data_IF_149233147958
#
_entry.id   IF_149233147958
#
_cell.length_a   1.000
_cell.length_b   1.000
_cell.length_c   1.000
_cell.angle_alpha   90.00
_cell.angle_beta   90.00
_cell.angle_gamma   90.00
#
_symmetry.space_group_name_H-M   'P 1'
#
loop_
_entity.id
_entity.type
_entity.pdbx_description
1 polymer ?
#
# COMPACT_ATOMS: atom_id res chain seq x y z
N UNK A 1 1.25 -1.00 -3.48
CA UNK A 1 2.55 -1.12 -3.46
C UNK A 1 3.49 -0.44 -4.34
N UNK A 2 4.26 0.87 -4.27
CA UNK A 2 4.68 1.66 -4.93
C UNK A 2 5.76 0.38 -5.84
N UNK A 3 5.70 0.85 -6.90
CA UNK A 3 6.34 0.94 -8.44
C UNK A 3 7.89 1.64 -7.91
N UNK A 4 8.83 0.75 -7.51
CA UNK A 4 10.45 1.94 -6.94
C UNK A 4 11.20 1.74 -8.07
N UNK A 5 11.38 0.74 -8.97
CA UNK A 5 12.43 0.19 -9.94
C UNK A 5 11.70 -0.39 -11.21
N UNK A 6 11.83 -0.02 -12.42
CA UNK A 6 11.59 -0.94 -13.79
C UNK A 6 12.07 -2.70 -13.38
N UNK A 7 13.26 -3.37 -12.37
CA UNK A 7 13.04 -4.37 -11.99
C UNK A 7 12.70 -5.31 -11.01
N UNK A 8 12.01 -3.75 -10.01
CA UNK A 8 10.87 -4.40 -9.02
C UNK A 8 9.71 -5.99 -9.68
N UNK A 9 10.49 -7.17 -8.90
CA UNK A 9 9.14 -8.11 -9.16
C UNK A 9 8.56 -8.07 -8.29
N UNK A 10 8.78 -8.04 -7.30
CA UNK A 10 7.77 -8.82 -5.74
C UNK A 10 8.31 -7.27 -4.62
N UNK A 11 6.93 -6.97 -3.75
CA UNK A 11 7.69 -6.28 -2.37
C UNK A 11 6.52 -6.86 -1.35
N UNK A 12 6.98 -6.77 -0.12
CA UNK A 12 6.52 -7.29 1.23
C UNK A 12 6.52 -5.83 1.70
N UNK A 13 5.75 -5.89 2.85
CA UNK A 13 5.48 -4.80 3.90
C UNK A 13 5.77 -5.11 5.04
N UNK A 14 7.17 -4.51 5.93
CA UNK A 14 7.79 -5.17 6.73
C UNK A 14 6.56 -4.64 8.29
N UNK A 15 6.37 -3.37 8.08
CA UNK A 15 5.50 -2.74 9.26
C UNK A 15 5.10 -1.51 8.64
N UNK A 16 3.51 -1.45 9.59
CA UNK A 16 2.82 -0.25 8.88
C UNK A 16 3.54 0.41 10.25
N UNK A 17 3.62 1.87 10.08
CA UNK A 17 3.42 3.07 11.19
C UNK A 17 2.39 3.50 11.37
N UNK A 18 0.89 3.69 10.48
CA UNK A 18 0.07 4.34 10.56
C UNK A 18 -1.31 2.79 10.74
N UNK A 19 -2.05 2.94 11.58
CA UNK A 19 -3.61 2.14 11.57
C UNK A 19 -4.51 2.58 11.13
N UNK A 20 -5.44 1.54 10.97
CA UNK A 20 -6.98 1.83 9.96
C UNK A 20 -7.17 2.95 11.37
N UNK A 21 -8.26 4.20 10.74
CA UNK A 21 -8.80 4.85 11.51
C UNK A 21 -8.11 6.21 11.88
N UNK A 22 -6.34 6.36 11.92
CA UNK A 22 -5.67 7.42 11.45
C UNK A 22 -5.64 7.91 10.72
N UNK A 23 -5.60 9.52 11.59
CA UNK A 23 -5.55 10.77 10.30
C UNK A 23 -3.80 10.47 9.83
N UNK A 24 -3.86 10.92 8.34
CA UNK A 24 -2.57 10.91 7.47
C UNK A 24 -2.14 12.15 7.24
N UNK A 25 -0.74 12.59 7.67
CA UNK A 25 -0.82 13.60 6.93
C UNK A 25 -0.01 13.80 5.66
N UNK A 26 0.24 14.89 5.27
CA UNK A 26 1.33 14.75 3.79
C UNK A 26 2.75 14.27 4.69
N UNK A 27 3.55 14.20 3.71
CA UNK A 27 5.21 13.34 4.11
C UNK A 27 4.75 12.39 5.65
N UNK A 28 3.46 11.97 6.19
CA UNK A 28 3.71 11.21 7.40
C UNK A 28 3.89 9.37 6.49
N UNK A 29 4.60 8.97 7.77
CA UNK A 29 5.54 7.71 7.10
C UNK A 29 4.20 6.71 7.24
N UNK A 30 3.99 6.16 6.51
CA UNK A 30 2.53 4.85 6.19
C UNK A 30 2.92 3.57 6.68
N UNK A 31 4.16 3.27 5.90
CA UNK A 31 4.40 1.83 6.07
C UNK A 31 6.04 1.59 5.42
N UNK A 32 6.72 0.56 5.99
CA UNK A 32 8.14 0.23 5.46
C UNK A 32 8.14 -1.11 4.79
N UNK A 33 8.88 -1.64 3.47
CA UNK A 33 8.33 -2.40 2.56
C UNK A 33 9.58 -2.80 1.85
N UNK A 34 9.99 -4.08 1.42
CA UNK A 34 11.06 -5.03 1.26
C UNK A 34 10.62 -4.93 -0.25
N UNK A 35 11.45 -4.20 -1.44
CA UNK A 35 11.63 -4.40 -2.68
C UNK A 35 12.92 -5.71 -2.92
N UNK A 36 11.98 -6.89 -3.95
CA UNK A 36 13.08 -7.49 -4.60
C UNK A 36 12.77 -7.38 -6.00
N UNK A 37 14.14 -7.41 -6.69
CA UNK A 37 14.44 -6.95 -7.81
C UNK A 37 14.76 -8.27 -8.27
N UNK A 38 13.96 -9.63 -9.65
CA UNK A 38 14.38 -10.75 -9.60
C UNK A 38 15.72 -10.11 -10.99
N UNK A 39 16.94 -9.94 -10.49
CA UNK A 39 18.04 -10.12 -11.16
C UNK A 39 18.68 -11.70 -10.53
N UNK A 40 18.90 -12.96 -11.64
CA UNK A 40 19.36 -13.96 -11.83
C UNK A 40 20.20 -14.43 -10.50
N UNK A 41 21.02 -13.21 -10.22
CA UNK A 41 21.99 -14.13 -8.71
C UNK A 41 21.66 -13.79 -7.28
N UNK A 42 21.01 -12.97 -7.35
CA UNK A 42 20.80 -11.91 -5.93
C UNK A 42 19.22 -12.18 -4.71
N UNK A 43 19.34 -13.46 -4.17
CA UNK A 43 18.11 -13.42 -3.26
C UNK A 43 18.35 -13.47 -2.01
N UNK A 44 19.99 -12.14 -1.75
CA UNK A 44 20.03 -11.68 -0.48
C UNK A 44 19.63 -9.88 -0.80
N UNK A 45 19.42 -9.64 -1.86
CA UNK A 45 19.49 -7.92 -2.02
C UNK A 45 18.25 -7.73 -1.58
N UNK A 46 17.41 -7.56 -0.66
CA UNK A 46 16.08 -6.56 -0.22
C UNK A 46 16.44 -5.29 0.02
N UNK A 47 15.78 -4.69 -0.34
CA UNK A 47 16.32 -2.93 -0.37
C UNK A 47 15.03 -2.55 0.72
N UNK A 48 15.58 -2.79 2.25
CA UNK A 48 14.38 -1.84 2.81
C UNK A 48 14.10 -0.62 2.40
N UNK A 49 12.83 0.18 2.51
CA UNK A 49 12.46 1.39 1.65
C UNK A 49 11.32 2.04 2.84
N UNK A 50 10.99 3.09 2.59
CA UNK A 50 10.15 3.58 3.87
C UNK A 50 8.79 4.46 2.69
N UNK A 51 7.69 4.46 2.72
CA UNK A 51 6.37 4.99 2.12
C UNK A 51 6.17 6.00 2.88
N UNK A 52 6.55 7.56 1.84
CA UNK A 52 6.01 8.77 2.86
C UNK A 52 4.59 8.97 2.13
N UNK A 53 3.63 9.32 2.82
CA UNK A 53 2.25 9.85 2.08
C UNK A 53 2.40 11.33 1.46
N UNK A 54 1.84 11.32 -0.07
CA UNK A 54 2.32 12.73 -0.26
C UNK A 54 0.31 13.15 0.19
N UNK A 55 -0.29 12.76 0.32
CA UNK A 55 -1.62 12.98 0.36
C UNK A 55 -1.89 13.36 1.76
N UNK A 56 -3.03 13.85 2.38
CA UNK A 56 -3.59 13.79 3.70
C UNK A 56 -5.20 12.79 3.84
N UNK A 57 -5.45 12.23 4.76
CA UNK A 57 -6.47 12.09 4.64
C UNK A 57 -6.83 10.73 5.92
N UNK A 58 -8.02 10.11 6.14
CA UNK A 58 -8.39 8.83 7.09
C UNK A 58 -7.21 7.38 6.26
N UNK A 59 -6.89 6.85 6.99
CA UNK A 59 -6.52 5.42 6.60
C UNK A 59 -7.72 4.54 6.64
N UNK A 60 -8.52 4.45 6.01
CA UNK A 60 -9.87 3.77 5.90
C UNK A 60 -9.68 1.97 5.94
N UNK A 61 -8.63 1.56 4.97
CA UNK A 61 -8.63 0.43 5.05
C UNK A 61 -7.09 0.41 5.01
N UNK A 62 -6.39 -1.22 5.30
CA UNK A 62 -5.37 -2.23 5.14
C UNK A 62 -5.77 -3.19 4.45
N UNK A 63 -5.28 -3.24 2.90
CA UNK A 63 -5.51 -4.58 2.37
C UNK A 63 -4.86 -5.30 3.10
N UNK A 64 -3.16 -5.23 2.96
CA UNK A 64 -2.56 -6.43 3.33
C UNK A 64 -2.17 -6.45 5.36
N UNK A 65 -3.01 -7.26 5.78
CA UNK A 65 -2.91 -7.52 7.16
C UNK A 65 -1.57 -8.14 7.57
N UNK A 66 -0.28 -7.55 7.65
CA UNK A 66 0.62 -8.15 8.38
C UNK A 66 0.64 -9.45 9.67
N UNK A 67 0.70 -10.91 9.41
CA UNK A 67 1.92 -11.58 9.75
C UNK A 67 2.12 -12.36 8.72
N UNK A 68 1.27 -12.69 7.52
CA UNK A 68 2.18 -13.49 6.37
C UNK A 68 2.56 -13.65 5.37
N UNK A 69 3.73 -12.16 5.30
CA UNK A 69 5.07 -12.41 4.83
C UNK A 69 4.35 -12.33 3.05
N UNK A 70 3.57 -12.12 2.22
CA UNK A 70 2.92 -12.17 1.52
C UNK A 70 3.79 -11.60 0.38
N UNK A 71 3.59 -11.69 -0.81
CA UNK A 71 4.62 -11.18 -1.67
C UNK A 71 3.73 -9.86 -2.53
N UNK A 72 4.02 -8.91 -2.21
CA UNK A 72 2.87 -8.20 -3.67
C UNK A 72 3.24 -7.58 -4.85
N UNK A 73 2.50 -7.81 -5.82
CA UNK A 73 3.08 -6.86 -7.42
C UNK A 73 3.40 -5.62 -7.12
N UNK A 74 4.10 -4.90 -7.92
CA UNK A 74 4.70 -3.59 -8.46
C UNK A 74 2.52 -3.05 -8.77
N UNK A 75 2.30 -1.99 -7.82
CA UNK A 75 1.12 -1.29 -8.47
C UNK A 75 -0.07 -1.50 -7.72
N UNK A 76 0.14 -3.02 -7.02
CA UNK A 76 -1.11 -3.39 -6.76
C UNK A 76 -1.66 -2.69 -5.07
N UNK A 77 -2.79 -2.13 -5.33
CA UNK A 77 -3.35 -1.44 -4.04
C UNK A 77 -3.06 -2.26 -2.50
N UNK A 78 -2.93 -1.27 -1.59
CA UNK A 78 -2.07 -1.73 -0.76
C UNK A 78 -3.42 -1.23 0.76
N UNK A 79 -3.47 0.06 0.45
CA UNK A 79 -4.69 0.63 1.51
C UNK A 79 -5.33 1.42 1.16
N UNK A 80 -6.36 1.72 1.62
CA UNK A 80 -7.73 3.04 0.58
C UNK A 80 -7.15 4.06 2.20
N UNK A 81 -7.11 5.41 1.44
CA UNK A 81 -7.38 6.46 2.01
C UNK A 81 -8.30 7.22 1.50
N UNK A 82 -9.12 7.90 2.34
CA UNK A 82 -10.41 8.98 2.26
C UNK A 82 -10.29 10.51 2.91
N UNK A 83 -10.87 10.93 2.38
CA UNK A 83 -11.68 12.46 2.92
C UNK A 83 -11.86 12.86 4.12
N UNK A 84 -12.93 11.88 4.66
CA UNK A 84 -14.08 12.26 5.71
C UNK A 84 -13.88 10.61 6.51
N UNK A 85 -14.44 11.07 8.02
CA UNK A 85 -14.95 9.64 8.66
C UNK A 85 -16.14 9.24 8.32
N UNK A 86 -17.16 9.62 7.50
CA UNK A 86 -18.17 9.26 7.26
C UNK A 86 -17.78 8.35 6.13
N UNK A 87 -17.31 8.70 5.17
CA UNK A 87 -16.50 7.96 4.24
C UNK A 87 -15.92 6.49 4.33
N UNK A 88 -14.79 6.61 5.63
CA UNK A 88 -14.27 5.66 6.32
C UNK A 88 -15.19 4.74 6.65
N UNK A 89 -15.92 5.06 7.29
CA UNK A 89 -17.31 3.95 7.94
C UNK A 89 -17.69 3.11 6.60
N UNK A 90 -17.96 3.72 6.04
CA UNK A 90 -19.09 3.69 4.55
C UNK A 90 -18.16 2.56 3.85
N UNK A 91 -17.16 2.48 3.72
CA UNK A 91 -15.63 2.20 3.27
C UNK A 91 -15.36 0.65 3.85
N UNK A 92 -15.40 0.98 5.19
CA UNK A 92 -15.03 -0.18 6.18
C UNK A 92 -16.19 -0.90 6.22
N UNK A 93 -17.56 -0.42 6.01
CA UNK A 93 -18.36 -1.58 5.81
C UNK A 93 -18.61 -2.42 4.74
N UNK A 94 -18.32 -1.28 3.12
CA UNK A 94 -18.12 -2.04 1.97
C UNK A 94 -17.24 -2.82 1.57
N UNK A 95 -16.61 -2.87 2.50
CA UNK A 95 -14.78 -3.76 2.29
C UNK A 95 -14.27 -4.28 3.55
N UNK A 96 -14.40 -5.41 3.62
CA UNK A 96 -13.71 -6.15 4.31
C UNK A 96 -12.41 -7.31 3.83
N UNK A 97 -12.36 -6.84 2.65
CA UNK A 97 -11.17 -7.75 1.92
C UNK A 97 -10.52 -6.83 0.69
N UNK A 98 -9.32 -7.63 0.68
CA UNK A 98 -8.72 -6.82 -0.98
C UNK A 98 -9.20 -6.95 -2.42
N UNK A 99 -10.01 -8.81 -2.11
CA UNK A 99 -10.84 -8.84 -3.50
C UNK A 99 -11.85 -8.12 -3.83
N UNK A 100 -12.89 -7.72 -2.62
CA UNK A 100 -13.96 -6.55 -3.25
C UNK A 100 -13.32 -5.45 -3.84
N UNK A 101 -12.04 -4.69 -3.35
CA UNK A 101 -11.95 -3.64 -3.68
C UNK A 101 -11.47 -3.60 -4.54
N UNK A 102 -11.10 -3.94 -5.78
CA UNK A 102 -11.06 -4.40 -7.41
C UNK A 102 -11.68 -4.54 -7.62
N UNK A 103 -13.19 -5.19 -7.48
CA UNK A 103 -13.98 -4.83 -8.13
C UNK A 103 -14.68 -3.82 -8.11
N UNK A 104 -14.81 -2.73 -7.02
CA UNK A 104 -15.33 -1.87 -6.86
C UNK A 104 -15.40 -0.48 -7.43
N UNK A 105 -13.78 -0.44 -6.95
CA UNK A 105 -12.97 0.28 -7.90
C UNK A 105 -12.40 0.21 -9.22
N UNK A 106 -14.24 0.40 -10.07
CA UNK A 106 -13.34 0.06 -11.50
C UNK A 106 -12.14 1.06 -11.64
N UNK A 107 -11.33 1.26 -13.09
CA UNK A 107 -10.51 1.67 -13.48
C UNK A 107 -10.67 3.50 -13.18
N UNK A 108 -11.44 3.87 -12.70
CA UNK A 108 -11.65 5.30 -12.13
C UNK A 108 -11.04 4.95 -10.59
N UNK A 109 -9.81 5.58 -10.26
CA UNK A 109 -9.70 6.14 -9.27
C UNK A 109 -8.61 5.07 -8.06
N UNK A 110 -8.26 3.87 -8.59
CA UNK A 110 -6.89 3.39 -8.01
C UNK A 110 -5.62 3.67 -8.20
N UNK A 111 -5.75 4.79 -7.79
CA UNK A 111 -4.20 5.61 -8.24
C UNK A 111 -3.14 4.60 -7.60
N UNK A 112 -2.31 3.95 -8.40
CA UNK A 112 -0.96 3.36 -8.58
C UNK A 112 -0.55 4.50 -8.32
N UNK A 113 0.32 4.54 -7.42
CA UNK A 113 0.79 5.31 -6.53
C UNK A 113 2.47 5.14 -7.24
N UNK A 114 3.05 6.27 -7.63
CA UNK A 114 4.13 6.17 -8.42
C UNK A 114 5.48 7.15 -7.71
N UNK A 115 6.32 5.83 -6.96
CA UNK A 115 7.13 6.43 -6.53
C UNK A 115 8.39 7.29 -7.24
N UNK A 116 8.16 8.64 -7.42
CA UNK A 116 9.44 9.42 -7.86
C UNK A 116 10.60 8.79 -7.44
N UNK A 117 11.70 8.33 -7.84
CA UNK A 117 13.34 8.56 -7.82
C UNK A 117 13.57 9.80 -7.79
#
# INVERSE_FOLDING_TARGET
MPKVSPSMSVGRITAWKKNVGDYVECYDLLFEFDAKGVTDDDVSSATQMELECCDEGYLALVVDSIPDGKLIAPGAPVALLCDSKEEMNDIQTKFTNAKDIKNAVGDAQVMAWHAYL
#
